data_IF_243052314018
#
_entry.id   IF_243052314018
#
_cell.length_a   1.000
_cell.length_b   1.000
_cell.length_c   1.000
_cell.angle_alpha   90.00
_cell.angle_beta   90.00
_cell.angle_gamma   90.00
#
_symmetry.space_group_name_H-M   'P 1'
#
loop_
_entity.id
_entity.type
_entity.pdbx_description
1 polymer ?
#
# COMPACT_ATOMS: atom_id res chain seq x y z
N UNK A 1 18.16 6.42 -9.72
CA UNK A 1 17.17 7.02 -9.62
C UNK A 1 16.59 6.34 -11.00
N UNK A 2 15.94 5.47 -11.06
CA UNK A 2 15.33 4.52 -11.93
C UNK A 2 13.86 5.26 -12.82
N UNK A 3 13.40 5.78 -13.87
CA UNK A 3 13.07 6.12 -14.61
C UNK A 3 12.14 5.15 -15.02
N UNK A 4 11.16 4.61 -14.30
CA UNK A 4 9.80 3.65 -15.23
C UNK A 4 9.00 4.73 -15.59
N UNK A 5 8.69 4.84 -16.53
CA UNK A 5 7.43 5.33 -17.46
C UNK A 5 6.27 5.14 -17.22
N UNK A 6 5.28 5.87 -16.48
CA UNK A 6 3.80 5.74 -16.28
C UNK A 6 2.93 5.17 -17.38
N UNK A 7 2.80 4.28 -17.20
CA UNK A 7 1.62 4.01 -18.43
C UNK A 7 0.54 4.90 -18.11
N UNK A 8 -0.55 5.35 -19.26
CA UNK A 8 -1.64 6.72 -18.97
C UNK A 8 -2.51 5.28 -18.74
N UNK A 9 -2.42 4.34 -18.13
CA UNK A 9 -3.96 3.90 -18.13
C UNK A 9 -4.23 2.95 -16.81
N UNK A 10 -4.78 3.26 -15.60
CA UNK A 10 -4.88 2.93 -14.25
C UNK A 10 -4.13 3.70 -13.38
N UNK A 11 -3.79 4.33 -13.46
CA UNK A 11 -3.13 5.73 -12.32
C UNK A 11 -3.95 6.06 -11.16
N UNK A 12 -5.38 5.44 -11.09
CA UNK A 12 -6.76 5.83 -10.40
C UNK A 12 -6.87 5.36 -8.74
N UNK A 13 -6.38 4.14 -8.84
CA UNK A 13 -6.57 3.22 -7.67
C UNK A 13 -5.35 2.17 -7.29
N UNK A 14 -4.42 1.90 -7.90
CA UNK A 14 -3.38 1.19 -7.38
C UNK A 14 -2.52 1.41 -6.27
N UNK A 15 -2.26 2.95 -6.48
CA UNK A 15 -1.29 4.16 -5.93
C UNK A 15 -1.44 3.88 -4.41
N UNK A 16 -3.17 4.05 -4.00
CA UNK A 16 -3.04 4.12 -2.82
C UNK A 16 -3.69 2.86 -2.01
N UNK A 17 -4.03 2.12 -2.77
CA UNK A 17 -3.80 0.50 -2.39
C UNK A 17 -2.61 0.06 -1.78
N UNK A 18 -1.54 0.29 -2.60
CA UNK A 18 -0.30 0.37 -2.41
C UNK A 18 0.47 1.16 -1.25
N UNK A 19 -0.03 2.28 -1.17
CA UNK A 19 0.33 3.07 0.38
C UNK A 19 -0.16 2.77 1.50
N UNK A 20 -1.90 2.61 1.47
CA UNK A 20 -2.73 1.78 2.69
C UNK A 20 -1.52 0.71 2.89
N UNK A 21 -1.29 -0.55 1.93
CA UNK A 21 -0.79 -1.37 2.38
C UNK A 21 0.55 -1.25 3.21
N UNK A 22 1.44 -0.45 2.59
CA UNK A 22 2.91 0.13 2.94
C UNK A 22 2.52 0.60 3.75
N UNK A 23 1.50 1.36 4.72
CA UNK A 23 1.32 1.87 5.94
C UNK A 23 0.80 0.51 7.24
N UNK A 24 -0.26 -0.32 6.76
CA UNK A 24 -0.77 -1.75 7.60
C UNK A 24 0.80 -2.17 7.56
N UNK A 25 1.61 -2.07 6.33
CA UNK A 25 3.43 -3.06 6.92
C UNK A 25 3.92 -2.77 7.62
N UNK A 26 4.01 -1.09 7.86
CA UNK A 26 4.94 -0.42 8.47
C UNK A 26 4.44 -0.82 9.88
N UNK A 27 2.65 -0.75 10.06
CA UNK A 27 2.41 -0.59 11.58
C UNK A 27 2.80 -1.71 12.19
N UNK A 28 2.41 -3.25 11.12
CA UNK A 28 2.71 -4.37 11.78
C UNK A 28 4.55 -4.87 12.29
N UNK A 29 5.17 -4.41 11.41
CA UNK A 29 6.55 -4.01 11.26
C UNK A 29 7.49 -3.79 12.39
N UNK A 30 6.61 -2.56 12.99
CA UNK A 30 7.10 -1.75 14.17
C UNK A 30 7.49 -0.37 13.82
N UNK A 31 7.59 -0.37 12.50
CA UNK A 31 8.71 0.87 11.72
C UNK A 31 8.02 2.16 11.95
N UNK A 32 8.62 2.84 12.19
CA UNK A 32 8.24 4.44 12.46
C UNK A 32 7.83 5.10 11.06
N UNK A 33 6.65 5.62 11.02
CA UNK A 33 6.34 6.81 10.46
C UNK A 33 7.11 7.60 9.94
N UNK A 34 8.22 7.86 9.00
CA UNK A 34 8.90 8.87 8.17
C UNK A 34 7.73 9.48 6.98
N UNK A 35 8.01 10.65 7.44
CA UNK A 35 7.31 11.81 6.52
C UNK A 35 8.23 11.83 5.31
N UNK A 36 7.31 11.89 4.11
CA UNK A 36 8.05 12.35 2.95
C UNK A 36 7.69 13.16 2.17
N UNK A 37 8.66 14.40 1.49
CA UNK A 37 7.60 15.81 0.58
C UNK A 37 6.91 15.39 -0.26
N UNK A 38 6.92 14.27 -0.46
CA UNK A 38 6.37 14.04 -1.85
C UNK A 38 4.83 13.30 -1.59
N UNK A 39 4.54 13.57 -0.43
CA UNK A 39 2.88 12.89 -0.01
C UNK A 39 1.85 13.45 -0.64
N UNK A 40 2.27 14.63 -1.00
CA UNK A 40 0.95 15.96 -0.79
C UNK A 40 0.61 15.61 -2.40
N UNK A 41 0.99 15.57 -3.30
CA UNK A 41 0.53 15.53 -4.51
C UNK A 41 -0.37 14.54 -5.30
N UNK A 42 -0.84 13.37 -4.34
CA UNK A 42 -2.00 12.78 -4.83
C UNK A 42 -3.26 12.83 -3.83
N UNK A 43 -2.79 13.66 -2.59
CA UNK A 43 -4.37 13.79 -1.70
C UNK A 43 -5.25 14.63 -2.26
N UNK A 44 -4.85 15.51 -3.50
CA UNK A 44 -6.15 15.92 -3.97
C UNK A 44 -6.99 15.64 -5.22
N UNK A 45 -5.77 14.08 -5.67
CA UNK A 45 -6.72 13.32 -6.51
C UNK A 45 -7.67 12.13 -5.72
N UNK A 46 -7.24 11.65 -4.17
CA UNK A 46 -7.78 10.70 -3.48
C UNK A 46 -8.93 11.59 -3.16
N UNK A 47 -8.96 12.54 -3.02
CA UNK A 47 -10.30 13.83 -2.14
C UNK A 47 -11.48 13.68 -3.18
N UNK A 48 -10.89 13.62 -4.59
CA UNK A 48 -12.11 13.96 -5.65
C UNK A 48 -12.50 12.63 -6.03
N UNK A 49 -11.20 11.09 -5.72
CA UNK A 49 -11.91 10.01 -6.08
C UNK A 49 -13.19 9.52 -4.70
N UNK A 50 -12.58 10.34 -3.57
CA UNK A 50 -13.93 9.94 -2.25
C UNK A 50 -14.92 10.95 -2.10
N UNK A 51 -14.77 11.93 -3.08
CA UNK A 51 -15.92 12.70 -3.25
C UNK A 51 -17.06 11.84 -4.09
N UNK A 52 -16.51 11.58 -5.09
CA UNK A 52 -17.37 10.67 -5.93
C UNK A 52 -17.95 9.29 -5.33
N UNK A 53 -17.04 8.53 -4.98
CA UNK A 53 -17.22 7.50 -4.18
C UNK A 53 -16.65 7.11 -2.74
N UNK A 54 -18.22 7.13 -1.75
CA UNK A 54 -17.23 7.15 -0.32
C UNK A 54 -16.85 5.82 -0.12
N UNK A 55 -17.15 4.84 -0.71
CA UNK A 55 -16.91 3.46 -0.96
C UNK A 55 -15.74 2.70 -1.50
N UNK A 56 -14.90 3.81 -1.93
CA UNK A 56 -13.74 3.49 -2.66
C UNK A 56 -12.68 3.12 -1.48
N UNK A 57 -12.50 4.13 -0.55
CA UNK A 57 -12.02 3.82 1.19
C UNK A 57 -11.68 2.62 1.33
N UNK A 58 -13.39 1.87 1.48
CA UNK A 58 -13.36 0.40 1.78
C UNK A 58 -12.87 -0.48 1.51
N UNK A 59 -12.86 -0.33 -0.06
CA UNK A 59 -12.41 -1.71 -1.41
C UNK A 59 -11.04 -1.30 -1.19
N UNK A 60 -10.32 -0.38 -1.16
CA UNK A 60 -8.84 -0.05 -1.39
C UNK A 60 -8.30 -0.68 0.09
N UNK A 61 -8.69 -0.25 0.78
CA UNK A 61 -8.09 -0.93 2.34
C UNK A 61 -8.68 -2.53 2.39
N UNK A 62 -9.82 -2.99 1.83
CA UNK A 62 -10.12 -4.46 1.97
C UNK A 62 -8.61 -5.17 1.08
N UNK A 63 -8.64 -4.81 0.08
CA UNK A 63 -7.70 -4.79 -1.15
C UNK A 63 -5.78 -4.78 -0.26
N UNK A 64 -6.01 -3.66 0.30
CA UNK A 64 -4.64 -3.55 1.31
C UNK A 64 -4.24 -4.78 2.00
N UNK A 65 -5.24 -4.83 2.84
CA UNK A 65 -5.01 -5.90 4.11
C UNK A 65 -5.12 -7.35 3.44
N UNK A 66 -5.90 -7.34 2.49
CA UNK A 66 -5.27 -8.84 1.98
C UNK A 66 -3.85 -8.89 1.38
N UNK A 67 -3.32 -7.74 0.80
CA UNK A 67 -2.26 -7.65 0.17
C UNK A 67 -1.21 -7.75 1.69
N UNK A 68 -1.30 -7.07 2.59
CA UNK A 68 -0.57 -6.71 3.70
C UNK A 68 -0.16 -8.62 4.34
N UNK A 69 -1.89 -8.66 4.29
CA UNK A 69 -1.83 -10.53 5.36
C UNK A 69 -0.40 -11.34 4.56
N UNK A 70 -0.96 -11.76 3.04
CA UNK A 70 -0.05 -12.32 2.13
C UNK A 70 1.44 -12.24 2.31
N UNK A 71 1.67 -10.63 2.58
CA UNK A 71 3.66 -10.35 2.89
C UNK A 71 3.79 -10.96 3.91
N UNK A 72 2.72 -10.66 5.44
CA UNK A 72 3.13 -11.32 6.25
C UNK A 72 3.67 -12.48 6.53
N UNK A 73 2.65 -13.42 5.97
CA UNK A 73 2.26 -14.96 6.11
C UNK A 73 3.92 -15.55 4.86
N UNK A 74 4.21 -14.94 4.14
CA UNK A 74 5.40 -15.43 3.46
C UNK A 74 6.43 -15.26 4.11
N UNK A 75 6.57 -13.91 5.13
CA UNK A 75 7.63 -14.12 5.99
C UNK A 75 7.44 -14.96 7.23
N UNK A 76 6.39 -14.85 7.84
CA UNK A 76 7.01 -16.01 8.56
C UNK A 76 6.73 -18.34 7.70
N UNK A 77 6.46 -17.85 6.84
CA UNK A 77 6.63 -19.00 6.28
C UNK A 77 8.34 -19.25 5.96
N UNK A 78 9.26 -18.21 5.32
CA UNK A 78 10.34 -17.55 5.00
C UNK A 78 11.39 -17.96 6.60
N UNK A 79 10.73 -17.75 7.47
CA UNK A 79 11.49 -17.57 9.04
C UNK A 79 11.51 -18.87 9.53
N UNK A 80 10.70 -19.68 8.99
CA UNK A 80 9.66 -20.73 9.75
C UNK A 80 10.97 -22.28 9.06
N UNK A 81 10.86 -21.75 7.93
CA UNK A 81 12.08 -22.42 6.30
C UNK A 81 13.29 -22.61 6.82
N UNK A 82 13.87 -21.19 7.45
CA UNK A 82 15.27 -20.95 7.70
C UNK A 82 15.51 -21.50 9.12
N UNK A 83 14.64 -21.72 9.90
CA UNK A 83 14.66 -22.38 11.25
C UNK A 83 14.89 -23.84 11.37
N UNK A 84 14.18 -24.41 10.14
CA UNK A 84 14.37 -26.05 9.82
C UNK A 84 15.69 -26.59 9.25
N UNK A 85 16.49 -25.34 8.67
CA UNK A 85 17.72 -25.78 7.81
C UNK A 85 19.04 -25.71 8.50
#
# INVERSE_FOLDING_TARGET
MILIPQPPFFAGLSGYVAEIGAAFLCAALGMEPTEREDHAAYIDHWLSALRHDKRAIFQAATAAQAASNFILAAMDADEAQRAAA
#
